data_IF_933940288608
#
_entry.id   IF_933940288608
#
_cell.length_a   1.000
_cell.length_b   1.000
_cell.length_c   1.000
_cell.angle_alpha   90.00
_cell.angle_beta   90.00
_cell.angle_gamma   90.00
#
_symmetry.space_group_name_H-M   'P 1'
#
loop_
_entity.id
_entity.type
_entity.pdbx_description
1 polymer ?
#
# COMPACT_ATOMS: atom_id res chain seq x y z
N UNK A 1 -15.35 -2.76 -11.73
CA UNK A 1 -14.98 -1.57 -11.53
C UNK A 1 -13.50 -1.77 -11.16
N UNK A 2 -12.39 -0.85 -11.83
CA UNK A 2 -10.91 -0.85 -11.25
C UNK A 2 -10.86 0.04 -10.05
N UNK A 3 -10.80 -0.50 -8.97
CA UNK A 3 -10.96 -0.07 -7.46
C UNK A 3 -9.58 1.11 -7.47
N UNK A 4 -8.61 0.51 -8.31
CA UNK A 4 -6.86 1.04 -8.15
C UNK A 4 -6.57 1.32 -8.97
N UNK A 5 -5.59 2.17 -9.82
CA UNK A 5 -4.89 2.54 -10.49
C UNK A 5 -3.64 3.20 -9.98
N UNK A 6 -2.45 2.55 -11.21
CA UNK A 6 -1.18 3.47 -10.99
C UNK A 6 -1.05 4.66 -11.46
N UNK A 7 -0.64 6.13 -10.72
CA UNK A 7 -0.52 7.40 -11.55
C UNK A 7 0.81 7.15 -11.29
N UNK A 8 1.79 7.21 -10.49
CA UNK A 8 3.58 7.28 -10.42
C UNK A 8 3.86 6.55 -9.96
N UNK A 9 5.27 5.99 -10.45
CA UNK A 9 6.13 4.99 -9.70
C UNK A 9 7.60 5.72 -9.95
N UNK A 10 8.04 5.38 -8.75
CA UNK A 10 9.94 6.05 -8.72
C UNK A 10 10.74 5.10 -7.38
N UNK A 11 11.32 4.77 -7.74
CA UNK A 11 12.86 4.05 -6.93
C UNK A 11 13.72 5.53 -5.89
N UNK A 12 13.73 5.20 -4.96
CA UNK A 12 14.81 5.54 -4.37
C UNK A 12 15.76 4.34 -3.57
N UNK A 13 17.20 5.26 -3.50
CA UNK A 13 18.33 4.37 -2.91
C UNK A 13 17.82 4.20 -1.89
N UNK A 14 16.96 4.85 -0.51
CA UNK A 14 16.96 3.91 0.35
C UNK A 14 15.35 4.80 1.38
N UNK A 15 14.78 4.54 2.33
CA UNK A 15 13.45 5.23 2.63
C UNK A 15 13.58 6.57 3.42
N UNK A 16 15.14 6.86 4.04
CA UNK A 16 15.06 8.32 4.51
C UNK A 16 15.52 9.18 3.74
N UNK A 17 16.30 8.87 2.44
CA UNK A 17 16.41 9.96 1.24
C UNK A 17 15.25 10.16 0.44
N UNK A 18 14.22 9.33 0.75
CA UNK A 18 12.71 9.44 0.25
C UNK A 18 11.97 10.84 1.09
N UNK A 19 11.95 10.12 2.65
CA UNK A 19 10.92 10.68 3.61
C UNK A 19 11.92 10.32 4.98
N UNK A 20 11.73 11.42 5.59
CA UNK A 20 12.79 11.31 7.18
C UNK A 20 12.01 12.85 8.34
N UNK A 21 11.66 12.43 9.31
CA UNK A 21 11.43 13.63 10.28
C UNK A 21 12.35 15.21 10.09
N UNK A 22 13.67 15.07 9.97
CA UNK A 22 14.78 16.01 10.14
C UNK A 22 14.37 16.59 8.57
N UNK A 23 14.73 16.65 7.35
CA UNK A 23 14.38 16.96 6.47
C UNK A 23 12.93 16.61 5.57
N UNK A 24 12.21 15.96 6.18
CA UNK A 24 10.70 16.24 5.65
C UNK A 24 10.50 15.28 4.50
N UNK A 25 9.30 15.17 3.16
CA UNK A 25 9.77 14.84 1.95
C UNK A 25 10.63 15.39 1.05
N UNK A 26 11.26 14.08 0.56
CA UNK A 26 11.96 14.71 -0.52
C UNK A 26 11.50 15.35 -1.74
N UNK A 27 11.96 16.92 -2.22
CA UNK A 27 11.58 17.10 -3.59
C UNK A 27 10.69 16.44 -4.70
N UNK A 28 11.52 15.10 -5.13
CA UNK A 28 10.95 14.02 -6.09
C UNK A 28 9.73 13.55 -5.56
N UNK A 29 9.82 12.95 -4.53
CA UNK A 29 8.34 12.39 -3.99
C UNK A 29 7.51 13.37 -3.40
N UNK A 30 7.71 14.71 -3.13
CA UNK A 30 6.89 16.21 -3.03
C UNK A 30 6.42 15.87 -4.14
N UNK A 31 6.99 16.38 -5.36
CA UNK A 31 6.36 16.11 -6.95
C UNK A 31 5.44 15.15 -7.22
N UNK A 32 5.85 13.83 -6.97
CA UNK A 32 5.19 12.89 -7.75
C UNK A 32 3.64 13.14 -6.55
N UNK A 33 3.58 13.40 -5.29
CA UNK A 33 2.46 13.52 -4.55
C UNK A 33 1.55 14.62 -5.33
N UNK A 34 1.82 15.72 -5.20
CA UNK A 34 1.47 17.10 -5.58
C UNK A 34 1.09 17.43 -7.19
N UNK A 35 1.67 16.22 -7.90
CA UNK A 35 0.99 15.98 -9.55
C UNK A 35 -0.46 15.41 -9.70
N UNK A 36 -0.84 14.53 -8.97
CA UNK A 36 -1.44 14.08 -8.31
C UNK A 36 -2.58 14.43 -7.17
N UNK A 37 -2.57 14.75 -6.61
CA UNK A 37 -3.18 15.30 -5.60
C UNK A 37 -4.15 16.52 -5.50
N UNK A 38 -5.97 16.26 -5.48
CA UNK A 38 -6.47 17.23 -5.82
C UNK A 38 -7.20 17.98 -4.72
N UNK A 39 -7.52 19.12 -4.42
CA UNK A 39 -8.28 20.03 -3.24
C UNK A 39 -9.01 19.00 -2.87
N UNK A 40 -8.88 19.08 -1.43
CA UNK A 40 -10.31 18.11 -0.49
C UNK A 40 -9.97 16.72 -0.47
N UNK A 41 -9.12 16.16 -1.35
CA UNK A 41 -8.58 14.67 -1.36
C UNK A 41 -7.64 14.49 -0.16
N UNK A 42 -7.32 13.20 0.75
CA UNK A 42 -6.84 12.77 1.94
C UNK A 42 -6.10 11.88 1.14
N UNK A 43 -4.89 12.02 1.65
CA UNK A 43 -3.76 10.94 0.90
C UNK A 43 -4.11 9.25 2.11
N UNK A 44 -3.77 8.51 1.74
CA UNK A 44 -4.18 6.81 2.06
C UNK A 44 -2.26 6.75 2.29
N UNK A 45 -1.80 6.57 3.43
CA UNK A 45 -0.55 6.31 3.73
C UNK A 45 -0.64 4.87 5.27
N UNK A 46 0.49 4.29 4.28
CA UNK A 46 0.57 2.88 5.73
C UNK A 46 0.89 3.37 6.76
N UNK A 47 1.88 4.18 6.76
CA UNK A 47 2.68 4.66 8.38
C UNK A 47 2.29 6.36 8.72
N UNK A 48 1.76 5.85 10.44
CA UNK A 48 1.15 7.33 10.48
C UNK A 48 2.27 8.12 10.52
N UNK A 49 3.87 7.26 10.92
CA UNK A 49 4.93 8.60 10.82
C UNK A 49 5.24 8.79 10.10
N UNK A 50 5.22 8.59 8.67
CA UNK A 50 4.95 9.12 7.31
C UNK A 50 3.91 10.00 7.14
N UNK A 51 2.19 9.14 7.31
CA UNK A 51 1.61 10.58 7.46
C UNK A 51 1.92 11.98 7.82
N UNK A 52 2.42 11.51 9.44
CA UNK A 52 2.27 12.89 9.97
C UNK A 52 3.87 13.95 9.25
N UNK A 53 4.54 13.14 8.97
CA UNK A 53 6.00 14.14 7.72
C UNK A 53 5.02 14.84 6.66
N UNK A 54 4.86 13.81 5.76
CA UNK A 54 3.57 14.28 4.61
C UNK A 54 3.13 15.48 4.49
N UNK A 55 2.55 15.38 6.14
CA UNK A 55 1.21 16.65 6.33
C UNK A 55 1.65 18.02 6.82
N UNK A 56 2.75 17.24 7.40
CA UNK A 56 3.94 18.65 7.30
C UNK A 56 4.46 19.36 6.83
N UNK A 57 4.74 18.29 5.40
CA UNK A 57 5.84 19.03 5.00
C UNK A 57 4.86 19.65 3.42
N UNK A 58 3.85 19.02 3.24
CA UNK A 58 3.02 19.49 2.01
C UNK A 58 1.59 19.99 2.57
N UNK A 59 1.45 20.23 3.67
CA UNK A 59 -0.35 20.82 3.99
C UNK A 59 -1.52 20.07 3.40
N UNK A 60 -0.98 18.36 3.39
CA UNK A 60 -2.35 17.59 2.97
C UNK A 60 -3.16 16.22 3.60
N UNK A 61 -3.97 16.30 3.81
CA UNK A 61 -5.00 15.89 4.68
C UNK A 61 -4.56 14.12 4.52
N UNK A 62 -3.77 13.40 5.54
CA UNK A 62 -3.52 12.01 5.37
C UNK A 62 -4.71 11.10 6.76
N UNK A 63 -4.82 10.38 5.75
CA UNK A 63 -5.56 9.02 6.56
C UNK A 63 -4.38 7.83 6.57
N UNK A 64 -4.63 7.20 7.68
CA UNK A 64 -3.88 5.61 8.48
C UNK A 64 -4.58 5.16 9.43
N UNK A 65 -5.29 4.47 8.76
CA UNK A 65 -6.49 3.27 9.91
C UNK A 65 -6.68 2.06 9.07
N UNK A 66 -7.09 1.29 9.65
CA UNK A 66 -7.45 -0.03 9.46
C UNK A 66 -7.39 -0.60 7.82
N UNK A 67 -8.17 0.85 7.11
CA UNK A 67 -9.25 0.22 6.25
C UNK A 67 -7.77 0.60 5.07
N UNK A 68 -7.10 1.61 5.26
CA UNK A 68 -5.38 2.11 4.69
C UNK A 68 -4.68 0.43 4.58
N UNK A 69 -4.57 0.33 6.47
CA UNK A 69 -3.76 -1.14 6.11
C UNK A 69 -3.96 -2.48 5.51
N UNK A 70 -5.22 -2.84 5.51
CA UNK A 70 -6.21 -3.39 4.44
C UNK A 70 -5.75 -3.63 3.59
N UNK A 71 -5.82 -2.13 2.93
CA UNK A 71 -5.38 -1.81 0.95
C UNK A 71 -4.12 -1.75 0.73
N UNK A 72 -3.30 -1.50 1.90
CA UNK A 72 -1.95 -1.54 1.64
C UNK A 72 -1.90 -2.72 1.53
N UNK A 73 -1.82 -3.61 2.50
CA UNK A 73 -1.91 -5.46 2.51
C UNK A 73 -2.35 -5.73 1.28
N UNK A 74 -3.13 -5.70 0.27
CA UNK A 74 -3.64 -5.94 -0.69
C UNK A 74 -2.86 -6.03 -1.53
N UNK A 75 -2.37 -3.88 -1.89
CA UNK A 75 -1.45 -3.40 -3.13
C UNK A 75 -0.24 -4.13 -2.50
N UNK A 76 0.55 -4.35 -1.70
CA UNK A 76 1.72 -5.66 -2.04
C UNK A 76 1.64 -6.89 -2.21
N UNK A 77 0.46 -7.61 -1.83
CA UNK A 77 0.77 -8.92 -2.49
C UNK A 77 0.10 -8.94 -4.11
N UNK A 78 -0.17 -8.00 -4.58
CA UNK A 78 -0.27 -7.69 -6.29
C UNK A 78 0.65 -6.46 -7.11
N UNK A 79 1.74 -5.92 -6.17
CA UNK A 79 2.81 -5.06 -6.69
C UNK A 79 2.93 -5.68 -7.93
N UNK A 80 3.48 -6.55 -8.33
CA UNK A 80 3.99 -7.25 -9.75
C UNK A 80 2.83 -6.99 -10.54
N UNK A 81 1.71 -7.25 -10.26
CA UNK A 81 0.67 -6.78 -11.45
C UNK A 81 0.35 -5.34 -11.69
N UNK A 82 0.47 -4.67 -10.19
CA UNK A 82 0.47 -2.99 -10.67
C UNK A 82 1.82 -2.16 -10.75
N UNK A 83 3.01 -2.64 -10.73
CA UNK A 83 4.35 -2.43 -11.00
C UNK A 83 4.88 -3.23 -11.49
N UNK A 84 5.08 -2.98 -12.72
CA UNK A 84 5.70 -4.39 -13.65
C UNK A 84 7.52 -4.24 -13.39
N UNK A 85 7.77 -2.77 -13.25
CA UNK A 85 9.11 -2.34 -13.04
C UNK A 85 9.56 -2.99 -11.65
N UNK A 86 8.66 -2.80 -11.07
CA UNK A 86 9.47 -3.41 -9.40
C UNK A 86 9.27 -4.79 -9.78
N UNK A 87 10.52 -5.70 -9.18
CA UNK A 87 11.51 -6.52 -9.22
C UNK A 87 11.66 -7.51 -7.79
N UNK A 88 11.44 -6.33 -6.90
CA UNK A 88 11.62 -7.01 -5.39
C UNK A 88 10.54 -7.85 -5.18
N UNK A 89 10.53 -9.42 -4.94
CA UNK A 89 9.41 -10.18 -4.11
C UNK A 89 9.39 -9.59 -2.41
N UNK A 90 8.04 -9.80 -2.24
CA UNK A 90 7.47 -9.95 -0.89
C UNK A 90 8.23 -10.18 0.44
N UNK A 91 8.96 -9.82 1.17
CA UNK A 91 9.62 -10.36 2.00
C UNK A 91 8.66 -11.29 2.72
N UNK A 92 9.13 -12.44 3.99
CA UNK A 92 7.97 -12.96 4.62
C UNK A 92 7.61 -12.06 5.63
N UNK A 93 8.46 -11.19 6.17
CA UNK A 93 7.81 -10.48 7.19
C UNK A 93 6.55 -8.95 6.53
N UNK A 94 7.03 -8.88 5.34
CA UNK A 94 5.38 -7.90 4.68
C UNK A 94 4.14 -8.65 4.35
N UNK A 95 4.50 -9.98 4.47
CA UNK A 95 3.32 -10.87 4.60
C UNK A 95 2.04 -10.67 5.56
N UNK A 96 2.62 -10.72 6.44
CA UNK A 96 2.24 -10.51 8.17
C UNK A 96 2.03 -8.85 8.72
N UNK A 97 0.44 -9.08 9.26
CA UNK A 97 -0.44 -9.95 9.52
C UNK A 97 -0.96 -10.34 8.47
N UNK A 98 -1.80 -11.59 8.27
CA UNK A 98 -2.84 -11.62 6.94
C UNK A 98 -4.01 -10.89 7.00
N UNK A 99 -4.32 -9.96 5.37
CA UNK A 99 -5.73 -9.33 5.62
C UNK A 99 -6.93 -10.20 6.13
N UNK A 100 -7.91 -9.05 7.29
CA UNK A 100 -8.37 -9.83 7.82
C UNK A 100 -9.89 -10.03 6.83
N UNK A 101 -10.07 -9.55 5.88
CA UNK A 101 -11.05 -9.98 4.29
C UNK A 101 -10.61 -10.99 3.85
N UNK A 102 -9.42 -11.11 3.68
CA UNK A 102 -8.93 -12.84 3.04
C UNK A 102 -9.27 -14.14 4.36
N UNK A 103 -8.76 -13.40 5.58
CA UNK A 103 -9.38 -14.48 6.88
C UNK A 103 -10.32 -14.74 6.67
N UNK A 104 -11.78 -13.86 6.38
CA UNK A 104 -13.13 -14.07 6.56
C UNK A 104 -13.53 -14.90 5.24
N UNK A 105 -12.70 -14.32 4.26
CA UNK A 105 -12.96 -14.97 2.98
C UNK A 105 -12.72 -16.43 2.77
N UNK A 106 -11.63 -17.09 3.28
CA UNK A 106 -11.53 -18.35 3.43
C UNK A 106 -12.31 -19.39 4.16
N UNK A 107 -12.89 -18.54 5.34
CA UNK A 107 -13.58 -19.11 6.40
C UNK A 107 -14.59 -19.89 5.39
N UNK A 108 -15.32 -19.00 5.44
CA UNK A 108 -16.18 -19.20 4.09
C UNK A 108 -16.40 -20.49 3.52
N UNK A 109 -15.42 -20.96 3.12
CA UNK A 109 -14.76 -22.18 2.23
C UNK A 109 -14.32 -23.18 3.16
N UNK A 110 -13.94 -23.05 4.74
CA UNK A 110 -13.58 -24.09 5.61
C UNK A 110 -12.05 -23.98 5.30
N UNK A 111 -11.22 -23.04 4.85
CA UNK A 111 -10.05 -22.95 4.42
C UNK A 111 -9.45 -22.65 5.44
N UNK A 112 -8.58 -23.17 6.03
CA UNK A 112 -7.30 -22.89 6.99
C UNK A 112 -5.74 -22.92 6.46
N UNK A 113 -5.78 -21.39 5.81
CA UNK A 113 -4.53 -20.84 5.03
C UNK A 113 -3.03 -20.24 5.66
N UNK A 114 -2.27 -20.49 5.98
CA UNK A 114 -0.76 -20.05 6.81
C UNK A 114 -0.39 -19.27 5.76
N UNK A 115 -0.16 -17.81 6.41
CA UNK A 115 -0.09 -16.61 5.64
C UNK A 115 1.71 -16.71 4.68
N UNK A 116 1.99 -17.69 4.37
CA UNK A 116 3.22 -18.26 4.01
C UNK A 116 3.08 -18.45 2.42
N UNK A 117 1.66 -19.52 2.98
CA UNK A 117 1.37 -19.87 1.42
C UNK A 117 0.62 -18.64 0.64
N UNK A 118 0.14 -17.72 1.30
CA UNK A 118 -0.50 -16.68 0.81
C UNK A 118 -0.16 -16.06 -0.46
N UNK A 119 -0.29 -15.91 -1.65
CA UNK A 119 0.27 -15.68 -3.11
C UNK A 119 -0.59 -14.55 -3.71
N UNK A 120 -0.15 -14.08 -4.71
CA UNK A 120 -0.54 -13.12 -6.01
C UNK A 120 -1.96 -13.78 -6.25
N UNK A 121 -2.14 -14.89 -6.79
CA UNK A 121 -2.95 -15.61 -7.47
C UNK A 121 -4.04 -16.01 -6.14
N UNK A 122 -3.62 -16.29 -4.70
CA UNK A 122 -5.11 -16.55 -3.91
C UNK A 122 -5.62 -15.05 -3.93
N UNK A 123 -4.66 -13.98 -3.87
CA UNK A 123 -5.51 -12.65 -3.37
C UNK A 123 -5.90 -12.11 -4.64
N UNK A 124 -5.80 -12.08 -5.83
CA UNK A 124 -6.70 -12.11 -7.03
C UNK A 124 -7.81 -12.80 -7.12
N UNK A 125 -7.41 -14.03 -7.00
CA UNK A 125 -8.90 -14.56 -7.17
C UNK A 125 -9.90 -14.42 -5.39
N UNK A 126 -9.48 -14.43 -4.59
CA UNK A 126 -10.11 -13.52 -3.76
C UNK A 126 -10.97 -12.46 -4.19
N UNK A 127 -10.06 -11.38 -4.82
CA UNK A 127 -11.17 -10.05 -5.06
C UNK A 127 -11.65 -10.30 -6.09
N UNK A 128 -11.46 -11.28 -7.16
CA UNK A 128 -12.45 -11.28 -8.30
C UNK A 128 -14.09 -12.01 -8.11
N UNK A 129 -13.61 -12.73 -6.87
CA UNK A 129 -15.25 -12.88 -6.13
C UNK A 129 -16.10 -12.31 -5.20
N UNK A 130 -15.03 -11.40 -4.46
CA UNK A 130 -15.91 -10.87 -3.45
C UNK A 130 -15.93 -8.72 -3.77
N UNK A 131 -15.16 -8.56 -4.88
CA UNK A 131 -14.69 -7.36 -5.38
C UNK A 131 -15.50 -6.70 -6.11
#
# INVERSE_FOLDING_TARGET
>A
MEMVCLHDFQTFEDKSSAINIETGVNEKLAKMIMNWHCPGQTLAVEKAEYAGIIQTSLDIPCLCDDAVMELMWGLKNVMRSLVPKEKSGLRKEDRLPMSQGLIMFLRCYELVVKPEVVNEQIVLGASVLYG
#
